data_IF_898918950974
#
_entry.id   IF_898918950974
#
_cell.length_a   1.000
_cell.length_b   1.000
_cell.length_c   1.000
_cell.angle_alpha   90.00
_cell.angle_beta   90.00
_cell.angle_gamma   90.00
#
_symmetry.space_group_name_H-M   'P 1'
#
loop_
_entity.id
_entity.type
_entity.pdbx_description
1 polymer ?
#
# COMPACT_ATOMS: atom_id res chain seq x y z
N UNK A 1 1.07 -3.09 9.20
CA UNK A 1 1.02 -3.25 10.07
C UNK A 1 1.96 -4.44 9.90
N UNK A 2 3.23 -5.03 10.68
CA UNK A 2 3.79 -6.08 10.11
C UNK A 2 2.65 -7.58 9.62
N UNK A 3 2.98 -8.81 8.81
CA UNK A 3 2.43 -9.98 9.01
C UNK A 3 0.94 -9.75 8.64
N UNK A 4 0.54 -8.84 6.85
CA UNK A 4 -0.85 -8.48 6.88
C UNK A 4 -1.00 -9.12 5.45
N UNK A 5 0.51 -9.53 5.09
CA UNK A 5 0.09 -10.49 3.69
C UNK A 5 0.61 -9.37 2.92
N UNK A 6 1.25 -8.20 3.10
CA UNK A 6 1.71 -7.18 2.36
C UNK A 6 2.83 -8.08 1.00
N UNK A 7 3.74 -8.43 1.67
CA UNK A 7 5.06 -9.08 0.44
C UNK A 7 4.41 -10.34 -0.64
N UNK A 8 3.80 -11.01 0.43
CA UNK A 8 2.75 -12.09 -0.89
C UNK A 8 2.13 -11.32 -1.46
N UNK A 9 1.07 -10.00 -1.59
CA UNK A 9 0.76 -9.61 -2.41
C UNK A 9 1.22 -9.05 -3.25
N UNK A 10 2.38 -8.47 -2.65
CA UNK A 10 3.70 -7.57 -4.03
C UNK A 10 4.17 -8.53 -4.36
N UNK A 11 4.17 -9.63 -4.31
CA UNK A 11 5.03 -10.46 -5.05
C UNK A 11 3.60 -11.63 -6.30
N UNK A 12 2.84 -11.38 -5.43
CA UNK A 12 1.49 -11.68 -6.80
C UNK A 12 1.07 -11.06 -7.56
N UNK A 13 1.71 -9.48 -7.32
CA UNK A 13 1.01 -8.41 -8.61
C UNK A 13 2.60 -8.10 -9.10
N UNK A 14 4.12 -8.69 -8.79
CA UNK A 14 4.79 -8.24 -9.86
C UNK A 14 5.42 -9.33 -10.34
N UNK A 15 5.18 -10.65 -9.76
CA UNK A 15 5.39 -11.93 -10.14
C UNK A 15 5.09 -12.52 -11.49
N UNK A 16 2.99 -11.85 -11.36
CA UNK A 16 2.66 -12.25 -12.36
C UNK A 16 2.88 -11.66 -13.88
N UNK A 17 3.30 -10.51 -13.72
CA UNK A 17 3.90 -9.41 -14.84
C UNK A 17 5.26 -9.94 -15.00
N UNK A 18 6.43 -10.45 -14.26
CA UNK A 18 7.68 -10.43 -14.96
C UNK A 18 7.76 -11.35 -15.71
N UNK A 19 6.94 -12.49 -15.56
CA UNK A 19 6.43 -13.86 -16.76
C UNK A 19 5.77 -12.94 -18.07
N UNK A 20 5.22 -11.75 -17.56
CA UNK A 20 4.76 -10.98 -19.24
C UNK A 20 5.20 -10.60 -20.22
N UNK A 21 6.28 -9.81 -19.54
CA UNK A 21 6.52 -8.44 -20.20
C UNK A 21 8.43 -8.55 -20.47
N UNK A 22 9.19 -8.42 -21.08
CA UNK A 22 10.34 -7.74 -21.59
C UNK A 22 10.44 -6.92 -21.30
N UNK A 23 9.89 -6.45 -20.92
CA UNK A 23 10.14 -4.62 -20.48
C UNK A 23 11.85 -4.05 -20.26
N UNK A 24 11.64 -3.06 -21.47
CA UNK A 24 13.90 -2.81 -21.42
C UNK A 24 14.25 -2.06 -20.65
N UNK A 25 13.61 -1.60 -20.03
CA UNK A 25 13.17 -0.75 -18.39
C UNK A 25 13.09 -1.23 -17.11
N UNK A 26 13.13 -2.53 -16.78
CA UNK A 26 13.14 -2.97 -15.83
C UNK A 26 14.11 -3.11 -15.08
N UNK A 27 14.70 -2.19 -14.27
CA UNK A 27 15.61 -1.88 -12.92
C UNK A 27 15.07 -2.56 -12.16
N UNK A 28 15.28 -3.66 -11.88
CA UNK A 28 14.90 -4.18 -10.71
C UNK A 28 15.48 -3.37 -9.21
N UNK A 29 15.01 -2.85 -8.62
CA UNK A 29 15.95 -2.36 -7.38
C UNK A 29 15.05 -3.45 -6.69
N UNK A 30 15.08 -3.82 -5.40
CA UNK A 30 14.86 -4.74 -4.39
C UNK A 30 13.39 -3.62 -3.70
N UNK A 31 12.43 -4.14 -3.86
CA UNK A 31 11.31 -3.38 -3.01
C UNK A 31 10.24 -2.86 -4.19
N UNK A 32 10.69 -2.60 -5.67
CA UNK A 32 10.18 -1.84 -6.31
C UNK A 32 9.56 -2.90 -7.89
N UNK A 33 8.25 -3.04 -8.27
CA UNK A 33 7.71 -3.43 -8.70
C UNK A 33 6.83 -2.72 -9.97
N UNK A 34 7.12 -2.50 -11.66
CA UNK A 34 6.44 -2.16 -12.40
C UNK A 34 5.13 -3.27 -12.79
N UNK A 35 4.05 -2.69 -12.83
CA UNK A 35 2.66 -3.59 -12.78
C UNK A 35 1.84 -2.69 -14.68
N UNK A 36 1.85 -3.28 -15.36
CA UNK A 36 1.63 -3.03 -16.44
C UNK A 36 -0.49 -3.12 -16.22
N UNK A 37 -0.97 -1.93 -16.77
CA UNK A 37 -2.24 -1.58 -16.32
C UNK A 37 -3.11 -2.46 -17.87
N UNK A 38 -4.16 -3.23 -17.12
CA UNK A 38 -4.83 -3.97 -18.31
C UNK A 38 -5.68 -3.02 -19.02
N UNK A 39 -6.07 -2.88 -20.28
CA UNK A 39 -6.55 -1.93 -21.22
C UNK A 39 -6.72 -2.44 -22.27
N UNK A 40 -8.48 -3.01 -22.46
CA UNK A 40 -8.76 -3.63 -23.50
C UNK A 40 -9.05 -2.51 -24.94
N UNK A 41 -8.87 -0.92 -24.72
CA UNK A 41 -9.20 -0.48 -25.51
C UNK A 41 -7.75 -0.38 -26.35
N UNK A 42 -6.72 -0.73 -25.68
CA UNK A 42 -5.40 -0.57 -26.49
C UNK A 42 -5.61 -1.75 -27.71
N UNK A 43 -6.00 -2.79 -27.23
CA UNK A 43 -6.11 -4.25 -28.35
C UNK A 43 -7.00 -3.65 -29.26
N UNK A 44 -7.84 -2.82 -28.99
CA UNK A 44 -8.86 -2.19 -30.23
C UNK A 44 -8.16 -1.37 -31.36
N UNK A 45 -7.44 0.00 -30.39
CA UNK A 45 -6.75 0.17 -31.14
C UNK A 45 -5.32 -0.12 -31.86
N UNK A 46 -4.45 -1.19 -31.52
CA UNK A 46 -3.80 -1.80 -32.09
C UNK A 46 -4.57 -2.45 -33.42
N UNK A 47 -5.08 -2.90 -33.36
CA UNK A 47 -6.28 -3.73 -34.48
C UNK A 47 -6.35 -2.65 -35.50
N UNK A 48 -7.21 -1.68 -35.19
CA UNK A 48 -7.28 -0.24 -35.88
C UNK A 48 -6.62 0.11 -36.73
N UNK A 49 -5.37 0.71 -35.90
CA UNK A 49 -4.17 0.96 -36.30
C UNK A 49 -2.72 0.20 -36.98
N UNK A 50 -3.04 -0.92 -37.02
CA UNK A 50 -2.27 -2.08 -37.23
C UNK A 50 -0.79 -1.34 -36.18
N UNK A 51 -0.60 -0.99 -35.02
CA UNK A 51 0.62 -0.66 -34.29
C UNK A 51 1.30 -1.73 -34.74
N UNK A 52 2.38 -1.61 -34.81
CA UNK A 52 4.01 -2.62 -34.73
C UNK A 52 4.00 -2.67 -32.87
N UNK A 53 3.47 -1.47 -31.99
CA UNK A 53 3.92 -1.91 -30.85
C UNK A 53 2.49 -1.49 -29.80
N UNK A 54 2.37 -1.98 -28.86
CA UNK A 54 1.26 -1.68 -28.05
C UNK A 54 2.10 -1.41 -26.32
N UNK A 55 1.97 0.04 -26.14
CA UNK A 55 2.68 0.16 -24.35
C UNK A 55 1.63 0.49 -23.50
N UNK A 56 1.01 -0.64 -22.66
CA UNK A 56 0.21 -0.24 -21.44
C UNK A 56 0.67 1.20 -20.85
N UNK A 57 0.00 1.55 -20.07
CA UNK A 57 0.38 2.27 -18.89
C UNK A 57 0.76 1.44 -18.04
N UNK A 58 1.84 2.06 -16.72
CA UNK A 58 2.20 1.19 -15.76
C UNK A 58 1.86 1.77 -14.24
N UNK A 59 2.31 0.85 -13.53
CA UNK A 59 1.77 1.50 -11.97
C UNK A 59 2.72 0.68 -11.02
N UNK A 60 3.65 1.55 -10.59
CA UNK A 60 5.10 1.15 -9.77
C UNK A 60 4.41 1.08 -8.21
N UNK A 61 4.60 -0.12 -7.97
CA UNK A 61 4.38 -0.58 -6.21
C UNK A 61 5.58 -0.53 -5.66
N UNK A 62 6.00 0.00 -4.36
CA UNK A 62 7.42 -0.21 -3.61
C UNK A 62 6.38 -0.72 -2.59
N UNK A 63 7.33 -1.77 -2.37
CA UNK A 63 7.18 -2.61 -0.95
C UNK A 63 7.84 -1.80 0.15
N UNK A 64 7.41 -1.06 1.07
CA UNK A 64 7.35 -0.53 1.88
C UNK A 64 7.90 -1.36 3.36
N UNK A 65 8.39 -1.26 4.45
CA UNK A 65 8.84 -2.23 5.27
C UNK A 65 7.21 -1.87 6.09
N UNK A 66 6.59 -3.05 7.28
CA UNK A 66 5.85 -2.30 7.93
C UNK A 66 5.99 -1.60 8.28
N UNK A 67 4.77 -0.40 8.61
CA UNK A 67 5.02 0.23 10.25
C UNK A 67 4.75 -0.29 11.34
N UNK A 68 5.11 -0.38 12.44
CA UNK A 68 4.83 -0.34 13.76
C UNK A 68 4.63 0.70 14.55
N UNK A 69 4.06 0.21 15.82
CA UNK A 69 3.72 1.98 16.44
C UNK A 69 5.20 2.09 16.77
N UNK A 70 4.70 3.86 17.42
CA UNK A 70 6.19 4.13 17.73
C UNK A 70 6.91 4.27 16.74
N UNK A 71 6.77 3.93 15.15
CA UNK A 71 7.83 4.30 14.03
C UNK A 71 8.26 6.03 14.17
N UNK A 72 7.22 6.95 14.19
CA UNK A 72 7.27 8.45 14.11
C UNK A 72 8.34 8.69 15.38
N UNK A 73 8.57 8.31 16.43
CA UNK A 73 8.83 8.66 17.65
C UNK A 73 10.31 7.68 17.46
N UNK A 74 10.34 7.35 16.83
CA UNK A 74 12.22 6.34 16.32
C UNK A 74 13.04 7.16 15.94
N UNK A 75 14.44 7.08 16.14
CA UNK A 75 15.40 7.58 15.53
C UNK A 75 16.02 6.47 14.71
N UNK A 76 15.91 6.97 13.25
CA UNK A 76 16.46 6.17 12.31
C UNK A 76 15.47 5.20 11.30
N UNK A 77 14.74 3.73 11.79
CA UNK A 77 13.84 3.19 10.22
C UNK A 77 12.91 3.72 10.09
N UNK A 78 11.90 4.38 11.30
CA UNK A 78 10.77 4.98 11.08
C UNK A 78 10.51 6.23 9.82
N UNK A 79 11.46 7.27 10.23
CA UNK A 79 12.19 8.10 9.06
C UNK A 79 12.60 7.93 7.88
N UNK A 80 12.80 6.75 7.25
CA UNK A 80 13.21 6.35 6.08
C UNK A 80 11.80 6.01 5.42
N UNK A 81 11.08 4.92 6.82
CA UNK A 81 9.63 4.67 6.07
C UNK A 81 8.90 5.29 5.71
N UNK A 82 8.65 7.07 6.45
CA UNK A 82 7.94 8.16 5.86
C UNK A 82 8.71 8.94 4.89
N UNK A 83 9.93 8.69 5.11
CA UNK A 83 10.67 9.31 3.08
C UNK A 83 9.92 8.58 2.53
N UNK A 84 9.86 7.21 2.28
CA UNK A 84 9.49 6.77 0.48
C UNK A 84 7.51 6.77 0.56
N UNK A 85 6.83 6.44 1.84
CA UNK A 85 5.77 7.35 1.36
C UNK A 85 5.56 8.79 1.41
N UNK A 86 6.72 9.49 1.59
CA UNK A 86 6.42 11.15 0.76
C UNK A 86 6.77 10.87 -0.73
N UNK A 87 7.39 10.04 -1.14
CA UNK A 87 7.68 9.93 -2.46
C UNK A 87 6.60 9.10 -3.23
N UNK A 88 5.87 8.65 -2.71
CA UNK A 88 4.48 7.57 -3.11
C UNK A 88 3.41 8.90 -3.56
N UNK A 89 2.75 8.68 -4.83
CA UNK A 89 1.66 9.34 -4.64
C UNK A 89 0.14 8.78 -3.97
N UNK A 90 0.36 7.50 -4.28
CA UNK A 90 -0.59 6.94 -3.65
C UNK A 90 -0.55 6.02 -2.38
N UNK A 91 -1.40 5.25 -1.22
CA UNK A 91 -0.88 4.99 -0.20
C UNK A 91 -2.01 3.38 -0.43
N UNK A 92 -1.29 2.41 -0.94
CA UNK A 92 -2.08 1.15 -0.91
C UNK A 92 -2.15 0.60 0.64
N UNK A 93 -2.66 1.06 1.70
CA UNK A 93 -2.98 0.37 2.70
C UNK A 93 -3.47 -1.31 2.89
N UNK A 94 -2.50 -1.96 3.17
CA UNK A 94 -2.96 -3.65 3.22
C UNK A 94 -3.17 -3.86 4.80
N UNK A 95 -4.43 -4.00 4.90
CA UNK A 95 -5.14 -4.68 6.22
C UNK A 95 -5.80 -5.87 6.66
N UNK A 96 -5.20 -6.35 7.57
CA UNK A 96 -5.21 -7.88 7.89
C UNK A 96 -6.52 -8.30 8.49
N UNK A 97 -7.69 -8.91 7.86
CA UNK A 97 -8.94 -9.53 8.02
C UNK A 97 -8.84 -10.67 8.15
N UNK A 98 -8.04 -11.77 7.46
CA UNK A 98 -7.95 -13.16 7.69
C UNK A 98 -7.31 -13.88 9.00
N UNK A 99 -8.12 -14.66 9.61
CA UNK A 99 -7.73 -15.52 10.96
C UNK A 99 -6.44 -16.58 10.47
N UNK A 100 -5.77 -16.29 11.27
CA UNK A 100 -4.23 -17.52 11.24
C UNK A 100 -3.78 -17.39 12.48
N UNK A 101 -3.94 -18.68 13.29
CA UNK A 101 -3.10 -18.65 14.89
C UNK A 101 -1.69 -19.08 14.65
N UNK A 102 -1.10 -19.44 13.32
CA UNK A 102 0.41 -19.59 12.86
C UNK A 102 1.15 -18.26 13.26
N UNK A 103 -0.03 -17.51 12.56
CA UNK A 103 0.80 -15.74 12.09
C UNK A 103 0.27 -15.06 12.96
N UNK A 104 1.70 -14.85 14.38
CA UNK A 104 1.27 -13.67 14.81
C UNK A 104 0.84 -12.52 14.72
N UNK A 105 -0.54 -11.94 15.53
CA UNK A 105 -0.87 -10.49 15.57
C UNK A 105 0.48 -9.55 16.09
N UNK A 106 0.74 -8.11 15.46
CA UNK A 106 1.73 -7.71 16.24
C UNK A 106 0.22 -7.01 16.98
N UNK A 107 -0.06 -6.97 18.29
CA UNK A 107 -0.79 -5.82 18.83
C UNK A 107 0.08 -5.04 19.47
N UNK A 108 -0.49 -3.87 20.16
CA UNK A 108 -0.07 -3.03 21.11
C UNK A 108 0.69 -3.33 22.50
N UNK A 109 -0.28 -4.80 23.05
CA UNK A 109 -0.06 -5.50 24.04
C UNK A 109 0.61 -6.63 23.96
N UNK A 110 2.01 -6.29 23.90
CA UNK A 110 2.97 -7.63 23.66
C UNK A 110 2.81 -9.25 24.31
N UNK A 111 1.87 -9.60 25.50
CA UNK A 111 1.46 -10.56 26.27
C UNK A 111 0.13 -10.85 26.30
N UNK A 112 -0.65 -10.68 24.97
CA UNK A 112 -1.77 -11.81 24.39
C UNK A 112 -1.71 -12.01 22.96
N UNK A 113 -1.93 -12.84 22.42
CA UNK A 113 -2.43 -12.79 21.10
C UNK A 113 -3.64 -12.31 20.83
N UNK A 114 -3.41 -10.48 20.47
CA UNK A 114 -4.84 -10.14 20.07
C UNK A 114 -5.82 -10.85 19.03
N UNK A 115 -6.97 -10.69 18.76
CA UNK A 115 -7.45 -11.05 17.98
C UNK A 115 -7.61 -9.72 16.68
N UNK A 116 -7.80 -10.28 15.78
CA UNK A 116 -7.15 -9.34 14.50
C UNK A 116 -8.83 -8.00 14.20
N UNK A 117 -8.09 -6.95 14.75
CA UNK A 117 -9.13 -6.17 14.87
C UNK A 117 -8.66 -5.12 13.21
N UNK A 118 -9.60 -4.98 12.49
CA UNK A 118 -9.33 -4.01 10.77
C UNK A 118 -9.43 -2.75 11.59
N UNK A 119 -9.98 -2.85 12.50
CA UNK A 119 -10.72 -0.86 13.06
C UNK A 119 -8.97 -0.19 13.85
N UNK A 120 -9.02 -1.21 14.43
CA UNK A 120 -7.91 -0.85 15.15
C UNK A 120 -6.29 -0.43 14.60
N UNK A 121 -6.38 -1.51 13.58
CA UNK A 121 -4.94 -1.36 12.79
C UNK A 121 -4.82 -0.59 11.80
N UNK A 122 -5.91 0.02 11.15
CA UNK A 122 -6.24 1.26 10.78
C UNK A 122 -5.67 2.73 11.32
N UNK A 123 -6.21 2.68 12.67
CA UNK A 123 -6.09 4.00 13.39
C UNK A 123 -4.92 4.01 13.62
N UNK A 124 -4.06 2.80 14.08
CA UNK A 124 -2.51 3.02 14.42
C UNK A 124 -2.03 3.80 13.35
N UNK A 125 -2.01 3.20 12.14
CA UNK A 125 -1.40 3.19 11.21
C UNK A 125 -1.53 4.78 11.04
N UNK A 126 -3.21 5.89 10.73
CA UNK A 126 -3.76 7.06 10.70
C UNK A 126 -2.71 8.19 11.64
N UNK A 127 -2.63 7.62 12.55
CA UNK A 127 -2.28 8.62 13.99
C UNK A 127 -0.69 8.52 13.43
N UNK A 128 -0.03 7.37 13.50
CA UNK A 128 1.53 7.51 12.82
C UNK A 128 1.28 8.49 12.11
N UNK A 129 0.56 8.39 10.62
CA UNK A 129 0.75 9.47 9.60
C UNK A 129 0.46 11.01 10.29
N UNK A 130 -0.29 11.21 11.11
CA UNK A 130 -0.80 12.64 11.66
C UNK A 130 0.04 13.07 12.72
N UNK A 131 0.95 11.87 13.04
CA UNK A 131 2.55 12.50 13.97
C UNK A 131 3.49 12.80 13.29
N UNK A 132 3.45 12.17 11.91
CA UNK A 132 4.78 12.57 11.11
C UNK A 132 4.58 13.67 10.70
N UNK A 133 2.76 13.97 10.43
CA UNK A 133 2.71 15.39 9.90
C UNK A 133 2.82 16.36 10.95
N UNK A 134 2.27 16.16 11.78
CA UNK A 134 2.72 17.06 12.92
C UNK A 134 4.01 17.60 13.44
N UNK A 135 5.00 16.65 13.58
CA UNK A 135 6.19 17.09 13.81
C UNK A 135 6.63 17.74 12.09
N UNK A 136 6.36 17.91 10.99
CA UNK A 136 6.57 18.74 9.58
C UNK A 136 6.44 19.54 10.02
N UNK A 137 5.08 20.04 10.47
CA UNK A 137 4.62 21.34 10.77
C UNK A 137 5.52 22.09 11.28
N UNK A 138 5.39 21.69 12.37
CA UNK A 138 6.73 22.10 13.88
C UNK A 138 7.90 22.66 13.03
N UNK A 139 8.85 21.72 12.33
CA UNK A 139 9.79 21.93 11.34
C UNK A 139 9.85 23.32 10.75
N UNK A 140 8.58 23.19 9.76
CA UNK A 140 8.24 24.20 8.76
C UNK A 140 8.24 25.46 9.86
N UNK A 141 7.49 25.83 10.52
CA UNK A 141 7.36 26.82 11.26
C UNK A 141 8.27 27.68 12.42
N UNK A 142 9.15 26.40 12.71
CA UNK A 142 10.78 26.73 13.18
C UNK A 142 11.31 27.36 12.29
N UNK A 143 11.69 26.86 10.96
CA UNK A 143 12.27 27.44 10.01
C UNK A 143 11.41 28.58 9.17
N UNK A 144 9.98 29.11 9.25
CA UNK A 144 9.70 30.35 8.82
C UNK A 144 9.64 31.53 9.72
N UNK A 145 10.20 31.17 10.55
CA UNK A 145 10.17 32.09 12.11
C UNK A 145 11.50 32.50 12.02
N UNK A 146 12.78 31.82 11.59
CA UNK A 146 14.06 31.99 11.52
C UNK A 146 14.30 33.12 10.17
N UNK A 147 13.65 32.49 9.10
CA UNK A 147 13.49 33.13 7.83
C UNK A 147 12.17 34.00 7.03
N UNK A 148 12.25 34.92 7.31
CA UNK A 148 10.95 35.79 7.19
C UNK A 148 10.79 35.60 5.35
N UNK A 149 11.55 35.48 4.49
CA UNK A 149 11.65 34.90 3.50
C UNK A 149 11.17 33.68 2.78
N UNK A 150 11.01 32.86 3.48
CA UNK A 150 11.07 31.52 2.83
C UNK A 150 9.59 31.83 2.25
N UNK A 151 9.73 31.27 1.00
CA UNK A 151 8.33 31.51 0.21
C UNK A 151 7.66 29.75 0.92
N UNK A 152 6.36 30.14 0.42
CA UNK A 152 5.00 29.07 0.89
C UNK A 152 5.43 27.58 -0.07
N UNK A 153 6.24 26.98 0.29
CA UNK A 153 6.16 25.96 -0.34
C UNK A 153 5.27 25.10 0.50
N UNK A 154 4.44 24.44 -0.82
CA UNK A 154 2.93 23.21 -0.30
C UNK A 154 3.99 22.19 -0.45
N UNK A 155 3.77 21.79 1.52
CA UNK A 155 4.64 20.61 2.24
C UNK A 155 3.61 19.59 1.78
N UNK A 156 3.86 18.19 1.21
CA UNK A 156 3.19 17.35 0.78
C UNK A 156 3.01 17.11 2.32
N UNK A 157 1.56 16.70 2.97
CA UNK A 157 1.26 15.64 3.96
C UNK A 157 1.13 14.67 3.85
N UNK A 158 1.36 13.39 4.78
CA UNK A 158 0.93 12.04 4.48
C UNK A 158 -0.62 11.82 4.32
N UNK A 159 -1.12 12.45 5.31
CA UNK A 159 -2.84 12.15 5.54
C UNK A 159 -3.24 12.86 4.28
N UNK A 160 -2.61 13.89 3.45
CA UNK A 160 -3.03 14.49 2.14
C UNK A 160 -3.52 13.47 1.11
N UNK A 161 -2.52 12.24 1.26
CA UNK A 161 -2.65 11.43 -0.08
C UNK A 161 -3.32 10.43 -0.08
N UNK A 162 -4.30 10.40 -1.28
CA UNK A 162 -5.01 9.31 -1.68
C UNK A 162 -4.64 8.27 -0.63
N UNK A 163 -6.04 7.57 -0.07
CA UNK A 163 -5.54 5.80 0.41
C UNK A 163 -6.46 4.58 -0.35
N UNK A 164 -6.15 3.51 -0.79
CA UNK A 164 -6.87 2.91 -1.13
C UNK A 164 -6.72 2.01 0.19
N UNK A 165 -7.50 1.11 0.62
CA UNK A 165 -7.95 0.24 1.60
C UNK A 165 -7.95 -1.48 0.78
N UNK A 166 -7.05 -2.27 1.01
CA UNK A 166 -6.66 -3.54 0.68
C UNK A 166 -6.92 -4.71 1.82
N UNK A 167 -7.70 -4.76 1.93
CA UNK A 167 -8.28 -6.04 2.79
C UNK A 167 -8.27 -7.29 2.57
N UNK A 168 -7.15 -7.90 3.00
CA UNK A 168 -6.76 -9.18 2.81
C UNK A 168 -7.61 -10.09 4.41
N UNK A 169 -8.56 -10.70 3.00
CA UNK A 169 -9.28 -11.49 3.81
C UNK A 169 -9.43 -13.20 3.53
N UNK A 170 -9.87 -14.06 4.13
CA UNK A 170 -10.32 -15.44 3.86
C UNK A 170 -11.06 -15.59 2.30
N UNK A 171 -10.67 -16.76 2.20
CA UNK A 171 -11.55 -17.32 0.85
C UNK A 171 -12.80 -17.53 1.16
N UNK A 172 -13.70 -17.93 2.69
CA UNK A 172 -14.88 -17.69 3.04
C UNK A 172 -15.50 -16.21 2.81
N UNK A 173 -14.25 -15.60 3.20
CA UNK A 173 -14.67 -13.66 3.63
C UNK A 173 -14.96 -12.89 2.52
N UNK A 174 -14.37 -13.41 1.11
CA UNK A 174 -14.19 -12.66 -0.08
C UNK A 174 -15.49 -13.09 -0.92
N UNK A 175 -17.17 -14.03 -0.38
CA UNK A 175 -18.10 -13.70 -0.50
C UNK A 175 -19.41 -12.93 0.62
N UNK A 176 -18.51 -12.49 1.70
CA UNK A 176 -19.45 -12.25 2.75
C UNK A 176 -19.68 -10.89 2.48
N UNK A 177 -20.80 -10.40 1.87
CA UNK A 177 -21.23 -8.92 1.60
C UNK A 177 -21.13 -8.30 2.37
N UNK A 178 -22.18 -8.77 3.54
CA UNK A 178 -22.17 -8.21 4.89
C UNK A 178 -21.01 -7.29 5.35
N UNK A 179 -19.61 -8.18 5.40
CA UNK A 179 -18.90 -7.99 6.08
C UNK A 179 -18.00 -6.72 5.26
N UNK A 180 -17.82 -6.97 3.94
CA UNK A 180 -16.90 -6.33 2.48
C UNK A 180 -17.87 -4.56 3.36
N UNK A 181 -19.18 -4.62 3.07
CA UNK A 181 -20.19 -3.71 3.52
C UNK A 181 -19.53 -2.98 5.05
N UNK A 182 -19.74 -3.71 6.03
CA UNK A 182 -18.87 -3.20 7.28
C UNK A 182 -17.58 -2.24 6.97
N UNK A 183 -16.50 -3.06 6.23
CA UNK A 183 -15.23 -2.63 5.97
C UNK A 183 -15.56 -1.76 4.83
N UNK A 184 -16.18 -1.65 4.14
CA UNK A 184 -16.52 -0.24 3.02
C UNK A 184 -16.54 1.16 3.79
N UNK A 185 -17.72 0.96 4.70
CA UNK A 185 -18.28 2.10 5.47
C UNK A 185 -17.24 2.33 6.61
N UNK A 186 -16.18 1.34 7.29
CA UNK A 186 -14.98 2.04 8.23
C UNK A 186 -14.01 2.58 7.64
N UNK A 187 -14.09 3.06 5.88
CA UNK A 187 -12.93 3.45 5.16
C UNK A 187 -13.71 4.68 4.32
N UNK A 188 -14.76 4.78 4.18
CA UNK A 188 -15.61 5.37 3.71
C UNK A 188 -14.94 7.20 3.99
N UNK A 189 -14.48 7.88 2.87
CA UNK A 189 -15.28 8.13 1.51
C UNK A 189 -13.59 7.26 1.09
N UNK A 190 -12.84 6.70 1.35
CA UNK A 190 -11.87 6.03 0.36
C UNK A 190 -12.22 4.46 0.21
N UNK A 191 -11.29 3.91 -1.23
CA UNK A 191 -11.76 2.98 -1.84
C UNK A 191 -11.14 1.86 -0.77
N UNK A 192 -12.30 0.69 -0.73
CA UNK A 192 -11.81 -0.35 -0.28
C UNK A 192 -12.06 -1.73 -1.29
N UNK A 193 -10.57 -2.44 -1.36
CA UNK A 193 -10.43 -3.82 -2.70
C UNK A 193 -10.21 -4.99 -1.64
N UNK A 194 -11.29 -6.07 -1.82
CA UNK A 194 -10.74 -7.27 -0.96
C UNK A 194 -10.03 -8.46 -1.82
N UNK A 195 -9.01 -8.83 -1.45
CA UNK A 195 -7.80 -9.76 -1.99
C UNK A 195 -7.82 -10.84 -0.97
N UNK A 196 -7.54 -11.75 -1.48
CA UNK A 196 -7.06 -13.06 -1.04
C UNK A 196 -5.78 -13.02 -0.96
N UNK A 197 -4.23 -12.64 -0.60
CA UNK A 197 -3.17 -12.75 -0.89
C UNK A 197 -2.52 -13.90 -1.03
N UNK A 198 -2.91 -15.06 -0.84
CA UNK A 198 -2.37 -16.12 -0.73
C UNK A 198 -2.66 -17.25 -1.97
N UNK A 199 -3.76 -17.31 -2.41
CA UNK A 199 -4.81 -17.68 -3.17
C UNK A 199 -4.10 -16.86 -4.61
N UNK A 200 -4.32 -14.91 -4.40
CA UNK A 200 -3.77 -14.74 -6.05
C UNK A 200 -2.14 -15.35 -5.94
N UNK A 201 -1.10 -15.47 -5.23
CA UNK A 201 0.09 -16.01 -5.02
C UNK A 201 -0.40 -17.38 -5.60
N UNK A 202 -1.02 -18.19 -5.30
CA UNK A 202 -0.96 -19.60 -5.81
C UNK A 202 -0.94 -19.64 -7.37
N UNK A 203 -2.06 -18.60 -7.77
CA UNK A 203 -2.89 -18.76 -9.06
C UNK A 203 -1.54 -18.30 -9.94
N UNK A 204 -0.74 -17.07 -9.66
CA UNK A 204 0.20 -16.87 -9.91
C UNK A 204 1.46 -17.99 -10.95
N UNK A 205 1.92 -18.60 -9.58
CA UNK A 205 2.39 -19.79 -9.44
C UNK A 205 1.86 -20.66 -11.21
N UNK A 206 0.62 -21.13 -11.15
CA UNK A 206 0.00 -21.78 -11.85
C UNK A 206 -0.21 -21.35 -13.31
N UNK A 207 1.04 -21.31 -14.03
CA UNK A 207 1.42 -20.87 -15.42
C UNK A 207 -0.16 -22.03 -16.14
N UNK A 208 -0.86 -21.35 -17.37
CA UNK A 208 -1.93 -21.22 -18.01
C UNK A 208 -0.93 -22.31 -18.99
#
# INVERSE_FOLDING_TARGET
MPNVGKSTLFNALTNAHALAANYPFATIEPNVGIVPVPDERLDVLEKMYAAEKKIPATVEFVDIAGLVEGASKGEGLGNKFLAHIRECQIICHVVRVFKNDDIMHVSVNANTPAAVDPKADIEIIQTELELADFETREKVEAKRKKNKDASEEKIPYLTEKPVIYMFNVDETELTNESLKNELRELVAPARAVFVNAKLEEEMTGMSL
#
